data_IF_068624395110
#
_entry.id   IF_068624395110
#
_cell.length_a   1.000
_cell.length_b   1.000
_cell.length_c   1.000
_cell.angle_alpha   90.00
_cell.angle_beta   90.00
_cell.angle_gamma   90.00
#
_symmetry.space_group_name_H-M   'P 1'
#
loop_
_entity.id
_entity.type
_entity.pdbx_description
1 polymer ?
#
# COMPACT_ATOMS: atom_id res chain seq x y z
N UNK A 1 13.31 -10.09 9.29
CA UNK A 1 13.91 -9.37 8.17
C UNK A 1 14.38 -9.21 7.02
N UNK A 2 13.57 -9.02 5.98
CA UNK A 2 13.76 -9.40 4.61
C UNK A 2 14.66 -8.90 3.85
N UNK A 3 15.50 -9.44 3.06
CA UNK A 3 16.45 -9.75 2.58
C UNK A 3 17.08 -9.57 1.23
N UNK A 4 16.13 -10.43 0.44
CA UNK A 4 15.87 -10.05 -1.13
C UNK A 4 14.70 -10.33 -1.56
N UNK A 5 14.83 -9.83 -2.29
CA UNK A 5 13.96 -8.69 -3.69
C UNK A 5 13.06 -7.55 -3.27
N UNK A 6 13.53 -6.74 -2.73
CA UNK A 6 12.56 -5.10 -2.54
C UNK A 6 13.81 -4.36 -3.49
N UNK A 7 12.13 -4.05 -4.62
CA UNK A 7 12.63 -3.77 -6.04
C UNK A 7 12.84 -2.11 -5.66
N UNK A 8 11.53 -1.56 -5.27
CA UNK A 8 11.08 -0.23 -4.87
C UNK A 8 10.41 -0.12 -3.12
N UNK A 9 10.09 1.49 -3.19
CA UNK A 9 9.74 1.76 -2.03
C UNK A 9 8.20 0.99 -1.56
N UNK A 10 7.68 0.48 -2.83
CA UNK A 10 6.68 -0.15 -2.09
C UNK A 10 6.53 -1.43 -1.87
N UNK A 11 7.42 -2.13 -1.54
CA UNK A 11 7.84 -3.61 -1.28
C UNK A 11 8.46 -3.42 0.00
N UNK A 12 8.51 -2.48 0.47
CA UNK A 12 9.16 -1.77 1.80
C UNK A 12 8.02 -1.34 2.67
N UNK A 13 7.50 -0.63 2.35
CA UNK A 13 6.04 -0.31 2.50
C UNK A 13 5.19 -1.95 3.30
N UNK A 14 4.91 -2.57 2.28
CA UNK A 14 4.32 -3.79 2.29
C UNK A 14 5.41 -4.47 3.69
N UNK A 15 6.57 -4.71 3.50
CA UNK A 15 7.06 -5.48 4.45
C UNK A 15 6.73 -5.00 5.99
N UNK A 16 7.05 -3.61 6.25
CA UNK A 16 6.55 -3.36 7.21
C UNK A 16 5.19 -2.89 7.67
N UNK A 17 3.89 -2.89 6.89
CA UNK A 17 2.78 -3.18 6.97
C UNK A 17 2.42 -4.70 7.72
N UNK A 18 3.06 -5.73 7.28
CA UNK A 18 3.15 -6.87 7.91
C UNK A 18 3.81 -7.31 8.91
N UNK A 19 4.28 -6.48 9.83
CA UNK A 19 5.20 -6.52 10.64
C UNK A 19 6.56 -6.71 10.98
N UNK A 20 6.94 -6.48 9.66
CA UNK A 20 8.71 -6.30 9.87
C UNK A 20 9.05 -5.46 10.60
N UNK A 21 9.81 -6.17 11.37
CA UNK A 21 11.15 -5.21 12.36
C UNK A 21 12.30 -3.86 11.54
N UNK A 22 12.70 -4.80 10.44
CA UNK A 22 13.57 -4.15 9.41
C UNK A 22 13.48 -4.76 8.59
N UNK A 23 14.23 -4.24 7.50
CA UNK A 23 14.45 -4.04 5.68
C UNK A 23 16.07 -4.07 5.51
N UNK A 24 16.66 -5.13 4.62
CA UNK A 24 17.99 -4.74 4.24
C UNK A 24 17.89 -5.04 2.90
N UNK A 25 18.45 -3.86 2.20
CA UNK A 25 18.42 -3.54 0.54
C UNK A 25 19.86 -3.15 0.47
N UNK A 26 20.09 -3.28 -0.71
CA UNK A 26 21.38 -2.97 -1.34
C UNK A 26 21.05 -2.40 -2.71
N UNK A 27 21.24 -3.25 -3.55
CA UNK A 27 21.05 -3.41 -4.92
C UNK A 27 20.00 -2.54 -5.61
N UNK A 28 18.71 -2.54 -5.26
CA UNK A 28 17.67 -1.11 -5.60
C UNK A 28 18.14 0.13 -5.17
N UNK A 29 18.62 -0.02 -4.18
CA UNK A 29 19.34 1.69 -4.01
C UNK A 29 20.46 2.14 -4.88
N UNK A 30 21.08 0.62 -4.92
CA UNK A 30 22.81 1.45 -5.55
C UNK A 30 23.04 0.98 -7.09
N UNK A 31 21.87 0.84 -7.70
CA UNK A 31 21.56 0.51 -9.33
C UNK A 31 20.44 1.57 -9.73
N UNK A 32 19.77 2.38 -8.73
CA UNK A 32 19.00 3.16 -9.22
C UNK A 32 19.49 4.57 -9.46
N UNK A 33 18.36 5.09 -11.26
CA UNK A 33 18.94 6.12 -11.32
C UNK A 33 19.28 7.27 -10.62
N UNK A 34 18.68 7.81 -9.85
CA UNK A 34 19.02 8.46 -8.38
C UNK A 34 19.31 7.83 -7.36
N UNK A 35 20.18 7.47 -6.83
CA UNK A 35 20.44 6.42 -5.58
C UNK A 35 20.13 7.22 -4.30
N UNK A 36 20.14 8.55 -4.34
CA UNK A 36 19.57 9.42 -2.91
C UNK A 36 18.26 10.05 -3.01
N UNK A 37 17.37 9.77 -4.09
CA UNK A 37 16.29 9.33 -3.80
C UNK A 37 15.80 8.78 -3.86
N UNK A 38 16.24 7.66 -4.24
CA UNK A 38 15.66 6.05 -3.79
C UNK A 38 15.71 5.85 -2.46
N UNK A 39 16.69 5.99 -2.00
CA UNK A 39 17.03 6.26 -0.27
C UNK A 39 16.07 6.85 0.38
N UNK A 40 15.84 8.02 0.21
CA UNK A 40 14.43 8.75 0.90
C UNK A 40 13.09 8.07 0.83
N UNK A 41 12.84 7.44 -0.62
CA UNK A 41 11.50 6.54 -1.01
C UNK A 41 11.95 5.60 0.15
N UNK A 42 12.74 5.08 0.41
CA UNK A 42 12.54 3.71 0.89
C UNK A 42 12.58 3.83 2.76
N UNK A 43 13.55 5.18 3.06
CA UNK A 43 13.01 5.43 4.44
C UNK A 43 11.72 6.09 4.77
N UNK A 44 11.10 6.81 3.51
CA UNK A 44 10.09 7.39 3.80
C UNK A 44 8.85 5.94 3.95
N UNK A 45 9.06 5.01 2.82
CA UNK A 45 8.03 3.74 2.94
C UNK A 45 7.98 3.13 4.43
N UNK A 46 9.37 2.66 4.67
CA UNK A 46 9.54 1.91 5.70
C UNK A 46 8.82 2.63 7.06
N UNK A 47 8.65 4.08 7.30
CA UNK A 47 7.99 5.20 8.22
C UNK A 47 6.46 5.02 8.18
N UNK A 48 5.82 4.80 6.56
CA UNK A 48 4.72 4.66 6.74
C UNK A 48 4.09 3.08 6.47
N UNK A 49 4.59 2.21 6.17
CA UNK A 49 4.64 1.40 6.65
C UNK A 49 4.40 0.39 7.80
N UNK A 50 5.34 1.22 8.73
CA UNK A 50 5.13 0.83 10.01
C UNK A 50 3.79 1.54 10.67
N UNK A 51 3.74 3.32 10.49
CA UNK A 51 2.92 3.55 11.66
C UNK A 51 1.18 2.84 10.89
N UNK A 52 1.42 2.56 9.63
CA UNK A 52 0.35 1.54 9.13
C UNK A 52 -0.26 0.06 10.06
N UNK A 53 0.77 -0.35 9.66
CA UNK A 53 1.16 -1.70 10.96
C UNK A 53 0.57 -1.21 12.40
N UNK A 54 0.87 -0.33 12.51
CA UNK A 54 0.75 0.39 14.10
C UNK A 54 -0.78 1.23 14.61
N UNK A 55 -0.91 1.44 13.36
CA UNK A 55 -2.56 2.39 13.54
C UNK A 55 -3.58 0.91 12.74
N UNK A 56 -3.32 -0.20 12.71
CA UNK A 56 -4.29 -1.26 12.39
C UNK A 56 -5.33 -0.77 11.21
N UNK A 57 -4.62 -1.40 10.09
CA UNK A 57 -5.53 -0.68 8.64
C UNK A 57 -6.93 -1.54 8.89
N UNK A 58 -7.94 -0.92 8.61
CA UNK A 58 -9.15 -1.15 7.94
C UNK A 58 -9.03 -3.31 6.97
N UNK A 59 -9.88 -3.74 7.93
CA UNK A 59 -9.55 -5.20 6.92
C UNK A 59 -10.60 -5.01 5.75
N UNK A 60 -9.35 -6.05 4.64
CA UNK A 60 -9.72 -5.82 3.24
C UNK A 60 -10.77 -6.63 3.20
N UNK A 61 -12.19 -5.92 2.66
CA UNK A 61 -12.94 -6.26 1.99
C UNK A 61 -12.61 -7.28 0.63
N UNK A 62 -13.31 -8.56 1.03
CA UNK A 62 -12.66 -9.54 -0.92
C UNK A 62 -13.92 -8.91 -1.61
N UNK A 63 -14.76 -8.38 -1.15
CA UNK A 63 -16.15 -8.09 -2.01
C UNK A 63 -16.48 -6.23 -1.50
N UNK A 64 -16.13 -6.19 -3.37
CA UNK A 64 -16.60 -4.53 -3.17
C UNK A 64 -17.98 -4.85 -3.07
N UNK A 65 -18.74 -4.24 -1.92
CA UNK A 65 -20.35 -3.61 -1.82
C UNK A 65 -19.72 -2.31 -2.20
N UNK A 66 -20.56 -2.18 -3.44
CA UNK A 66 -20.80 -0.81 -4.26
C UNK A 66 -21.14 0.39 -3.06
N UNK A 67 -19.77 1.33 -3.18
CA UNK A 67 -20.29 2.68 -2.29
C UNK A 67 -21.34 3.58 -2.81
N UNK A 68 -21.79 3.28 -4.11
CA UNK A 68 -23.44 3.67 -4.06
C UNK A 68 -24.37 2.51 -3.87
N UNK A 69 -25.12 3.32 -2.85
CA UNK A 69 -26.56 2.50 -2.86
C UNK A 69 -27.04 2.77 -4.08
N UNK A 70 -27.73 1.34 -4.65
CA UNK A 70 -28.68 1.60 -6.17
C UNK A 70 -30.13 1.77 -5.40
N UNK A 71 -30.60 2.67 -4.42
CA UNK A 71 -31.62 2.80 -3.84
C UNK A 71 -31.54 4.43 -4.35
N UNK A 72 -31.63 4.43 -5.87
CA UNK A 72 -32.49 5.85 -6.08
C UNK A 72 -32.50 5.85 -7.70
N UNK A 73 -32.76 4.25 -8.49
CA UNK A 73 -33.44 3.84 -9.77
C UNK A 73 -34.46 4.03 -9.75
N UNK A 74 -35.27 5.81 -10.14
CA UNK A 74 -36.44 6.20 -10.37
C UNK A 74 -36.63 5.29 -11.12
N UNK A 75 -38.05 4.09 -10.99
CA UNK A 75 -38.37 3.51 -11.87
C UNK A 75 -39.51 4.48 -13.30
N UNK A 76 -39.57 4.82 -14.74
CA UNK A 76 -40.09 5.47 -14.95
C UNK A 76 -41.29 5.37 -14.89
N UNK A 77 -42.63 5.90 -14.69
CA UNK A 77 -44.00 5.47 -14.23
C UNK A 77 -44.64 5.04 -15.68
N UNK A 78 -44.96 4.15 -15.24
CA UNK A 78 -46.53 3.44 -17.23
C UNK A 78 -47.18 5.24 -16.92
N UNK A 79 -46.67 5.52 -18.31
CA UNK A 79 -47.86 6.34 -18.79
C UNK A 79 -49.07 5.39 -19.23
N UNK A 80 -49.93 5.45 -19.00
CA UNK A 80 -51.18 4.89 -19.78
C UNK A 80 -51.32 5.43 -21.19
#
# INVERSE_FOLDING_TARGET
IVDAGVGTASDVAIAFELGCDAVLMNTAVARARDPVRMARAMNAAARAGRDAFLAGRMPRKFYAEASSPSEGMISPLETS
#
